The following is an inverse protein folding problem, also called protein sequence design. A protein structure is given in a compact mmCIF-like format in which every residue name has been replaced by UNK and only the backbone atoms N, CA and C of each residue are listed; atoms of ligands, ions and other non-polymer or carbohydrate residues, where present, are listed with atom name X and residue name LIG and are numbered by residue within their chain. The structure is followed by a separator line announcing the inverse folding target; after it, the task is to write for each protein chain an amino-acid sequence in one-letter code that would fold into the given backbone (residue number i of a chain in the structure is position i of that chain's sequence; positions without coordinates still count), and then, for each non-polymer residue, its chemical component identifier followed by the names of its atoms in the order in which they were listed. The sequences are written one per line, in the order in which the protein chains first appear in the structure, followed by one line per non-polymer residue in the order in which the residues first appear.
data_IF_484996857247
#
_entry.id   IF_484996857247
#
_cell.length_a   1.000
_cell.length_b   1.000
_cell.length_c   1.000
_cell.angle_alpha   90.00
_cell.angle_beta   90.00
_cell.angle_gamma   90.00
#
_symmetry.space_group_name_H-M   'P 1'
#
loop_
_entity.id
_entity.type
_entity.pdbx_description
1 polymer ?
#
# COMPACT_ATOMS: atom_id res chain seq x y z
N UNK A 1 -11.03 -33.36 54.65
CA UNK A 1 -10.77 -32.02 53.41
C UNK A 1 -9.82 -31.64 53.30
N UNK A 2 -8.85 -31.68 53.20
CA UNK A 2 -7.11 -31.48 52.60
C UNK A 2 -7.41 -32.11 51.42
N UNK A 3 -7.57 -33.35 51.05
CA UNK A 3 -7.80 -33.78 49.40
C UNK A 3 -8.59 -33.29 48.59
N UNK A 4 -9.76 -32.76 49.05
CA UNK A 4 -11.12 -32.35 48.56
C UNK A 4 -10.50 -31.01 48.27
N UNK A 5 -9.53 -30.05 48.65
CA UNK A 5 -9.59 -28.88 48.29
C UNK A 5 -8.02 -28.78 47.09
N UNK A 6 -7.61 -30.10 47.39
CA UNK A 6 -6.15 -30.40 46.52
C UNK A 6 -6.89 -30.76 44.64
N UNK A 7 -8.11 -31.66 45.17
CA UNK A 7 -8.49 -31.68 43.80
C UNK A 7 -9.51 -30.62 42.89
N UNK A 8 -9.99 -29.66 43.72
CA UNK A 8 -10.24 -28.97 43.50
C UNK A 8 -9.38 -27.32 42.50
N UNK A 9 -8.34 -27.49 43.37
CA UNK A 9 -7.04 -26.74 43.20
C UNK A 9 -6.27 -27.23 42.11
N UNK A 10 -6.45 -28.32 41.55
CA UNK A 10 -5.79 -29.53 40.12
C UNK A 10 -7.26 -29.09 39.32
N UNK A 11 -8.50 -29.20 39.48
CA UNK A 11 -9.55 -29.02 38.20
C UNK A 11 -9.25 -28.19 37.86
N UNK A 12 -9.09 -26.53 38.98
CA UNK A 12 -9.00 -25.06 38.60
C UNK A 12 -7.75 -24.85 37.38
N UNK A 13 -6.67 -25.37 37.85
CA UNK A 13 -5.25 -25.11 37.42
C UNK A 13 -5.62 -25.86 35.85
N UNK A 14 -6.10 -27.14 35.66
CA UNK A 14 -6.41 -27.65 34.49
C UNK A 14 -7.28 -27.17 33.22
N UNK A 15 -8.59 -26.37 33.55
CA UNK A 15 -9.41 -25.54 33.43
C UNK A 15 -8.85 -24.18 32.71
N UNK A 16 -8.19 -23.13 34.07
CA UNK A 16 -7.03 -22.18 33.65
C UNK A 16 -6.06 -22.22 32.17
N UNK A 17 -5.41 -23.47 32.61
CA UNK A 17 -4.74 -23.89 31.20
C UNK A 17 -5.17 -24.00 30.14
N UNK A 18 -6.25 -24.75 29.71
CA UNK A 18 -6.83 -25.29 29.01
C UNK A 18 -7.83 -23.84 28.48
N UNK A 19 -8.45 -23.40 28.63
CA UNK A 19 -8.25 -21.28 28.74
C UNK A 19 -7.49 -20.92 27.92
N UNK A 20 -6.38 -20.59 28.43
CA UNK A 20 -4.82 -20.06 27.77
C UNK A 20 -4.73 -20.92 26.68
N UNK A 21 -4.68 -22.29 26.35
CA UNK A 21 -4.44 -22.83 25.34
C UNK A 21 -5.44 -22.19 24.32
N UNK A 22 -6.63 -22.60 24.40
CA UNK A 22 -7.76 -21.85 23.54
C UNK A 22 -7.77 -21.06 23.56
N UNK A 23 -7.16 -19.89 24.18
CA UNK A 23 -6.75 -18.27 23.63
C UNK A 23 -5.98 -18.15 22.61
N UNK A 24 -4.64 -18.58 23.03
CA UNK A 24 -3.67 -18.39 22.32
C UNK A 24 -4.07 -18.87 20.99
N UNK A 25 -4.71 -20.28 20.63
CA UNK A 25 -5.16 -20.60 19.39
C UNK A 25 -6.05 -19.76 18.58
N UNK A 26 -6.76 -19.75 19.28
CA UNK A 26 -7.70 -18.37 18.71
C UNK A 26 -6.89 -16.87 18.38
N UNK A 27 -6.34 -16.49 19.06
CA UNK A 27 -4.82 -15.68 18.77
C UNK A 27 -4.70 -15.57 17.62
N UNK A 28 -3.84 -17.04 17.34
CA UNK A 28 -2.91 -16.91 16.42
C UNK A 28 -3.75 -16.94 14.66
N UNK A 29 -5.14 -17.91 15.25
CA UNK A 29 -5.76 -17.98 13.99
C UNK A 29 -6.28 -16.35 13.48
N UNK A 30 -6.45 -15.41 14.46
CA UNK A 30 -6.86 -14.95 14.22
C UNK A 30 -5.61 -13.36 13.71
N UNK A 31 -4.48 -13.64 14.34
CA UNK A 31 -3.56 -13.02 13.36
C UNK A 31 -2.96 -13.25 12.24
N UNK A 32 -3.53 -15.13 11.81
CA UNK A 32 -3.40 -15.39 10.37
C UNK A 32 -4.21 -14.78 9.19
N UNK A 33 -5.45 -14.50 9.72
CA UNK A 33 -6.51 -13.76 8.80
C UNK A 33 -6.25 -12.52 8.46
N UNK A 34 -5.52 -11.88 9.78
CA UNK A 34 -5.66 -10.14 9.76
C UNK A 34 -4.53 -10.28 8.56
N UNK A 35 -3.38 -10.78 8.58
CA UNK A 35 -2.24 -10.81 7.60
C UNK A 35 -2.61 -11.13 6.06
N UNK A 36 -3.34 -11.98 5.99
CA UNK A 36 -4.39 -13.12 4.76
C UNK A 36 -4.86 -11.60 4.18
N UNK A 37 -5.74 -11.00 5.07
CA UNK A 37 -7.08 -10.19 4.99
C UNK A 37 -6.06 -8.35 4.59
N UNK A 38 -4.66 -8.17 5.18
CA UNK A 38 -3.54 -7.32 5.00
C UNK A 38 -3.34 -7.31 3.76
N UNK A 39 -2.62 -8.81 3.21
CA UNK A 39 -1.96 -8.99 2.13
C UNK A 39 -3.11 -8.72 0.64
N UNK A 40 -4.28 -9.28 0.89
CA UNK A 40 -5.20 -8.73 -0.26
C UNK A 40 -5.35 -7.15 -0.56
N UNK A 41 -5.88 -6.68 0.64
CA UNK A 41 -6.07 -5.28 0.98
C UNK A 41 -4.54 -4.64 0.15
N UNK A 42 -3.65 -4.79 0.29
CA UNK A 42 -1.75 -4.06 -0.51
C UNK A 42 -1.97 -4.49 -1.55
N UNK A 43 -2.80 -6.09 -2.32
CA UNK A 43 -2.48 -5.96 -3.57
C UNK A 43 -3.09 -5.65 -4.52
N UNK A 44 -4.75 -5.31 -3.83
CA UNK A 44 -5.52 -4.44 -4.58
C UNK A 44 -5.34 -3.01 -4.63
N UNK A 45 -4.53 -2.08 -3.37
CA UNK A 45 -3.96 -0.85 -2.78
C UNK A 45 -3.10 -0.46 -4.12
N UNK A 46 -2.09 -1.66 -4.54
CA UNK A 46 -1.08 -1.19 -5.70
C UNK A 46 -1.71 -1.54 -7.02
N UNK A 47 -2.37 -2.62 -6.98
CA UNK A 47 -3.24 -2.73 -8.38
C UNK A 47 -3.99 -1.09 -9.05
N UNK A 48 -4.79 -0.86 -7.73
CA UNK A 48 -5.61 0.48 -8.21
C UNK A 48 -4.52 1.41 -8.09
N UNK A 49 -3.49 1.55 -7.58
CA UNK A 49 -2.16 2.73 -7.85
C UNK A 49 -1.52 2.44 -9.19
N UNK A 50 -1.05 1.46 -9.52
CA UNK A 50 -0.35 0.88 -10.75
C UNK A 50 -1.47 1.46 -11.74
N UNK A 51 -2.93 1.19 -11.89
CA UNK A 51 -3.95 1.57 -12.74
C UNK A 51 -4.17 3.10 -12.71
N UNK A 52 -3.91 4.07 -11.55
CA UNK A 52 -3.60 5.24 -11.76
C UNK A 52 -2.81 6.14 -12.27
N UNK A 53 -1.53 5.29 -12.44
CA UNK A 53 -0.24 5.69 -12.86
C UNK A 53 -0.18 5.48 -14.66
N UNK A 54 -0.59 4.68 -14.38
CA UNK A 54 -1.19 3.75 -16.29
C UNK A 54 -1.92 4.65 -16.79
N UNK A 55 -3.35 5.24 -16.38
CA UNK A 55 -4.09 6.42 -16.55
C UNK A 55 -3.15 7.45 -17.22
N UNK A 56 -2.73 8.22 -16.11
CA UNK A 56 -1.76 9.49 -16.41
C UNK A 56 -0.61 8.87 -17.51
N UNK A 57 -0.03 7.88 -17.92
CA UNK A 57 1.24 7.65 -18.07
C UNK A 57 0.15 8.44 -19.99
N UNK A 58 -0.64 7.57 -20.11
CA UNK A 58 -1.80 7.75 -21.32
C UNK A 58 -1.88 9.03 -21.48
N UNK A 59 -2.68 9.29 -20.76
CA UNK A 59 -3.10 10.89 -20.92
C UNK A 59 -1.61 11.99 -21.47
N UNK A 60 -0.69 11.76 -20.69
CA UNK A 60 0.67 12.82 -20.39
C UNK A 60 1.30 12.56 -21.58
N UNK A 61 1.72 10.92 -21.96
CA UNK A 61 2.99 10.52 -22.99
C UNK A 61 2.42 10.46 -23.83
N UNK A 62 1.19 9.18 -24.03
CA UNK A 62 0.88 8.93 -25.27
C UNK A 62 -0.25 9.81 -25.75
N UNK A 63 -0.73 10.80 -25.10
CA UNK A 63 -1.82 11.45 -25.65
C UNK A 63 -1.28 13.42 -26.25
N UNK A 64 -0.10 13.49 -25.04
CA UNK A 64 0.47 14.44 -24.93
C UNK A 64 -0.32 15.30 -24.17
N UNK A 65 -1.19 15.61 -23.73
CA UNK A 65 -2.22 16.46 -22.81
C UNK A 65 -1.71 16.64 -21.99
N UNK A 66 -1.60 18.15 -21.40
CA UNK A 66 -0.88 18.57 -20.35
C UNK A 66 -1.72 18.04 -18.73
N UNK A 67 -0.89 18.23 -17.82
CA UNK A 67 -0.81 17.84 -16.65
C UNK A 67 -0.98 19.00 -15.38
N UNK A 68 -1.90 19.15 -15.03
CA UNK A 68 -1.95 20.68 -13.89
C UNK A 68 -0.92 20.11 -12.49
N UNK A 69 0.14 20.90 -11.87
CA UNK A 69 0.44 20.95 -10.60
C UNK A 69 0.03 20.03 -9.90
N UNK A 70 -1.26 20.51 -9.35
CA UNK A 70 -2.33 19.38 -8.45
C UNK A 70 -2.52 18.33 -8.35
N UNK A 71 -2.10 17.95 -10.34
CA UNK A 71 -3.01 16.27 -10.57
C UNK A 71 -1.17 15.37 -10.36
N UNK A 72 0.00 16.56 -11.18
CA UNK A 72 1.39 15.73 -10.69
C UNK A 72 1.38 15.44 -9.25
N UNK A 73 1.18 16.31 -8.28
CA UNK A 73 1.61 16.16 -6.59
C UNK A 73 1.04 14.93 -6.69
N UNK A 74 -0.65 14.51 -6.66
CA UNK A 74 -1.38 13.37 -6.57
C UNK A 74 -0.44 12.32 -7.06
N UNK A 75 -0.29 12.12 -8.74
CA UNK A 75 0.42 11.20 -9.42
C UNK A 75 1.22 11.08 -8.27
N UNK A 76 2.62 11.99 -7.91
CA UNK A 76 3.88 11.70 -7.14
C UNK A 76 3.18 11.27 -5.89
N UNK A 77 2.24 11.21 -5.13
CA UNK A 77 1.84 10.60 -3.80
C UNK A 77 1.30 9.03 -4.18
N UNK A 78 0.52 8.74 -5.31
CA UNK A 78 0.36 7.51 -5.73
C UNK A 78 1.50 6.61 -5.94
N UNK A 79 2.49 7.15 -6.68
CA UNK A 79 3.79 6.78 -6.63
C UNK A 79 4.69 6.26 -5.82
N UNK A 80 4.66 7.48 -4.34
CA UNK A 80 5.06 6.99 -3.36
C UNK A 80 4.82 5.52 -2.53
N UNK A 81 3.13 5.73 -2.49
CA UNK A 81 2.91 4.67 -2.07
C UNK A 81 2.49 3.41 -2.91
N UNK A 82 2.62 3.44 -3.51
CA UNK A 82 2.83 2.28 -4.73
C UNK A 82 4.44 1.61 -4.42
N UNK A 83 5.45 2.61 -4.56
CA UNK A 83 6.64 2.11 -4.16
C UNK A 83 6.66 1.85 -2.68
N UNK A 84 6.28 1.97 -1.96
CA UNK A 84 6.24 1.91 -0.34
C UNK A 84 5.98 0.31 -0.03
N UNK A 85 4.85 0.25 -0.65
CA UNK A 85 4.02 -1.33 -1.07
C UNK A 85 4.53 -2.01 -1.36
N UNK A 86 6.21 -2.12 -1.90
CA UNK A 86 6.44 -3.02 -2.73
C UNK A 86 6.51 -2.90 -4.55
N UNK A 87 5.84 -1.93 -4.88
CA UNK A 87 5.51 -1.87 -6.45
C UNK A 87 6.52 -1.42 -6.65
N UNK A 88 7.06 -2.23 -8.10
CA UNK A 88 8.45 -2.01 -8.68
C UNK A 88 8.38 -2.67 -10.81
N UNK A 89 9.22 -2.49 -11.53
CA UNK A 89 8.50 -2.69 -12.95
C UNK A 89 7.98 -1.55 -13.88
N UNK A 90 6.92 -2.21 -14.39
CA UNK A 90 6.05 -1.59 -15.12
C UNK A 90 5.39 0.35 -14.52
N UNK A 91 5.04 0.10 -13.05
CA UNK A 91 4.88 1.17 -12.97
C UNK A 91 5.89 2.23 -12.78
N UNK A 92 6.95 2.13 -12.31
CA UNK A 92 8.04 2.56 -11.91
C UNK A 92 8.54 3.08 -13.22
N UNK A 93 8.50 2.49 -14.49
CA UNK A 93 9.06 3.21 -15.28
C UNK A 93 8.07 4.03 -16.14
N UNK A 94 6.32 3.82 -15.89
CA UNK A 94 5.87 4.61 -16.55
C UNK A 94 5.38 6.17 -15.56
N UNK A 95 5.94 6.01 -14.34
CA UNK A 95 6.02 7.37 -12.98
C UNK A 95 7.25 7.91 -13.66
N UNK A 96 8.43 7.60 -14.36
CA UNK A 96 9.70 7.70 -14.88
C UNK A 96 9.42 8.57 -15.91
N UNK A 97 8.96 7.89 -17.29
CA UNK A 97 8.44 8.55 -18.47
C UNK A 97 7.75 9.62 -18.11
N UNK A 98 6.57 10.00 -17.16
CA UNK A 98 5.85 10.85 -16.90
C UNK A 98 6.29 12.09 -16.57
N UNK A 99 7.89 11.93 -15.81
CA UNK A 99 8.38 12.88 -14.89
C UNK A 99 8.78 13.44 -15.82
N UNK A 100 9.66 12.62 -16.82
CA UNK A 100 11.16 12.94 -17.74
C UNK A 100 9.72 13.84 -18.54
N UNK A 101 9.07 13.62 -19.15
CA UNK A 101 7.72 13.97 -20.17
C UNK A 101 7.46 15.76 -19.61
N UNK A 102 6.75 15.61 -18.55
CA UNK A 102 6.63 16.64 -17.72
C UNK A 102 7.68 18.01 -17.29
N UNK A 103 8.97 17.59 -17.00
CA UNK A 103 10.52 18.51 -17.37
C UNK A 103 10.67 18.59 -18.58
N UNK A 104 10.61 18.09 -19.73
CA UNK A 104 10.55 18.53 -20.85
C UNK A 104 9.81 19.67 -21.11
N UNK A 105 8.58 19.08 -21.23
CA UNK A 105 7.38 20.62 -21.27
C UNK A 105 7.39 21.71 -20.63
N UNK A 106 7.93 22.18 -19.36
CA UNK A 106 8.23 22.98 -18.43
C UNK A 106 9.52 24.02 -18.95
N UNK A 107 10.42 22.56 -19.96
CA UNK A 107 12.00 23.52 -19.98
C UNK A 107 10.94 24.63 -21.46
N UNK A 108 10.29 23.28 -21.83
CA UNK A 108 10.04 24.12 -24.10
C UNK A 108 9.24 25.67 -23.70
N UNK A 109 8.22 25.73 -22.29
CA UNK A 109 7.30 27.06 -22.09
C UNK A 109 8.71 28.07 -21.58
N UNK A 110 10.03 27.40 -20.42
CA UNK A 110 10.25 28.73 -19.94
C UNK A 110 11.30 29.42 -21.00
N UNK A 111 11.48 28.55 -22.14
CA UNK A 111 12.75 28.84 -22.94
C UNK A 111 11.85 29.72 -23.90
N UNK A 112 10.44 29.28 -24.50
CA UNK A 112 9.41 30.38 -25.35
C UNK A 112 8.85 31.60 -24.02
N UNK A 113 8.58 31.44 -23.33
CA UNK A 113 8.34 32.98 -22.55
C UNK A 113 9.69 33.23 -22.54
N UNK A 114 10.79 33.03 -22.22
CA UNK A 114 11.89 34.07 -22.82
C UNK A 114 12.21 34.58 -24.03
N UNK A 115 12.43 34.16 -24.84
CA UNK A 115 12.17 34.28 -26.07
C UNK A 115 11.42 35.54 -26.82
N UNK A 116 10.42 35.58 -25.83
CA UNK A 116 8.95 36.54 -25.95
C UNK A 116 9.52 37.77 -25.23
N UNK A 117 10.27 37.75 -24.43
CA UNK A 117 11.09 39.00 -23.51
C UNK A 117 12.01 39.73 -24.81
#
# INVERSE_FOLDING_TARGET
MEWILGILASVLGTLMVTSLLYLVKKLNTFAKEQRASNERTRRFERSMQRAEINRYFRIVVEQGNPISPEELSHLESCYKAYHEDGGNGVGTLMWERIYEHVKLVTKIDEKEVQEHE
#
